data_IF_120327575378
#
_entry.id   IF_120327575378
#
_cell.length_a   1.000
_cell.length_b   1.000
_cell.length_c   1.000
_cell.angle_alpha   90.00
_cell.angle_beta   90.00
_cell.angle_gamma   90.00
#
_symmetry.space_group_name_H-M   'P 1'
#
loop_
_entity.id
_entity.type
_entity.pdbx_description
1 polymer ?
#
# COMPACT_ATOMS: atom_id res chain seq x y z
N UNK A 1 29.34 6.66 16.91
CA UNK A 1 28.20 7.05 15.95
C UNK A 1 27.78 5.37 15.10
N UNK A 2 26.99 4.74 15.69
CA UNK A 2 26.29 4.08 14.93
C UNK A 2 25.43 3.88 14.13
N UNK A 3 25.57 2.87 13.11
CA UNK A 3 24.84 3.09 11.56
C UNK A 3 24.12 1.69 11.37
N UNK A 4 23.50 1.69 11.04
CA UNK A 4 22.23 0.60 10.89
C UNK A 4 21.56 0.75 9.31
N UNK A 5 21.36 -0.28 8.03
CA UNK A 5 20.87 -0.20 7.30
C UNK A 5 19.89 -1.34 7.84
N UNK A 6 18.57 -0.57 7.92
CA UNK A 6 17.14 -0.97 8.49
C UNK A 6 16.70 -1.91 7.24
N UNK A 7 16.43 -1.57 6.09
CA UNK A 7 16.80 -2.66 5.08
C UNK A 7 16.94 -1.91 3.42
N UNK A 8 17.96 -3.54 2.63
CA UNK A 8 18.91 -2.46 1.41
C UNK A 8 17.62 -3.45 0.59
N UNK A 9 18.28 -2.86 -0.47
CA UNK A 9 17.57 -3.40 -2.02
C UNK A 9 16.06 -3.39 -2.33
N UNK A 10 15.53 -2.78 -1.57
CA UNK A 10 14.30 -2.31 -2.17
C UNK A 10 13.86 -0.74 -1.87
N UNK A 11 12.85 -0.28 -2.37
CA UNK A 11 12.37 1.17 -2.58
C UNK A 11 11.01 1.13 -2.37
N UNK A 12 10.51 2.66 -1.99
CA UNK A 12 9.33 3.20 -1.92
C UNK A 12 8.42 3.06 -0.96
N UNK A 13 7.64 3.59 -0.68
CA UNK A 13 6.48 4.19 0.05
C UNK A 13 6.51 3.12 1.16
N UNK A 14 7.44 3.48 2.24
CA UNK A 14 7.41 2.66 3.55
C UNK A 14 6.55 3.08 4.05
N UNK A 15 5.77 2.26 5.19
CA UNK A 15 4.59 2.83 6.36
C UNK A 15 4.73 1.84 7.36
N UNK A 16 5.26 2.52 8.58
CA UNK A 16 5.94 2.50 9.62
C UNK A 16 4.38 2.17 10.86
N UNK A 17 3.85 1.11 11.08
CA UNK A 17 2.80 0.55 12.23
C UNK A 17 3.53 0.50 13.43
N UNK A 18 3.23 0.91 14.50
CA UNK A 18 3.34 0.06 15.80
C UNK A 18 2.36 -0.90 16.10
N UNK A 19 2.81 -2.11 16.71
CA UNK A 19 2.17 -3.21 16.81
C UNK A 19 1.22 -3.39 18.44
N UNK A 20 0.07 -3.71 18.84
CA UNK A 20 -0.30 -3.52 20.60
C UNK A 20 1.04 -4.14 21.08
N UNK A 21 1.71 -5.01 20.80
CA UNK A 21 2.75 -6.00 21.88
C UNK A 21 4.36 -5.13 21.76
N UNK A 22 4.55 -4.13 21.07
CA UNK A 22 5.36 -2.93 20.62
C UNK A 22 6.46 -2.99 19.60
N UNK A 23 6.11 -4.17 19.10
CA UNK A 23 6.68 -4.33 17.74
C UNK A 23 6.31 -3.13 16.76
N UNK A 24 7.52 -2.84 16.32
CA UNK A 24 7.43 -1.92 14.88
C UNK A 24 7.29 -2.60 13.40
N UNK A 25 6.93 -2.36 12.82
CA UNK A 25 6.82 -2.76 11.31
C UNK A 25 6.58 -1.73 10.44
N UNK A 26 7.41 -2.40 9.12
CA UNK A 26 7.48 -1.40 7.70
C UNK A 26 7.04 -2.21 7.05
N UNK A 27 5.73 -1.54 6.30
CA UNK A 27 5.34 -2.27 4.88
C UNK A 27 6.28 -1.20 3.85
N UNK A 28 6.69 -2.28 3.14
CA UNK A 28 7.24 -1.50 1.83
C UNK A 28 7.36 -2.57 0.48
N UNK A 29 7.64 -1.68 -0.64
CA UNK A 29 7.73 -2.30 -2.16
C UNK A 29 8.88 -3.25 -2.54
N UNK A 30 9.21 -4.66 -2.77
CA UNK A 30 10.36 -5.32 -2.52
C UNK A 30 10.97 -5.27 -3.03
N UNK A 31 11.29 -4.05 -4.45
CA UNK A 31 12.54 -3.78 -5.45
C UNK A 31 13.08 -2.51 -5.12
N UNK A 32 14.34 -2.33 -5.76
CA UNK A 32 14.72 -1.09 -5.33
C UNK A 32 14.65 -0.27 -6.80
N UNK A 33 13.34 -0.30 -7.52
CA UNK A 33 13.16 0.47 -8.39
C UNK A 33 11.80 1.17 -8.12
N UNK A 34 11.35 2.36 -8.60
CA UNK A 34 9.89 2.95 -8.41
C UNK A 34 8.33 2.27 -8.98
N UNK A 35 8.65 0.45 -9.10
CA UNK A 35 7.11 -0.12 -9.05
C UNK A 35 7.44 -1.02 -10.47
N UNK A 36 8.66 -0.63 -11.23
CA UNK A 36 8.62 -0.82 -12.75
C UNK A 36 8.92 -2.45 -12.90
N UNK A 37 8.83 -2.96 -11.53
CA UNK A 37 9.59 -4.57 -11.82
C UNK A 37 7.83 -5.35 -10.84
N UNK A 38 8.02 -6.71 -11.32
CA UNK A 38 7.29 -7.39 -10.37
C UNK A 38 7.68 -7.68 -8.93
N UNK A 39 6.94 -7.27 -8.42
CA UNK A 39 7.57 -7.23 -6.71
C UNK A 39 5.93 -7.25 -6.03
N UNK A 40 6.29 -7.60 -4.22
CA UNK A 40 5.61 -7.38 -3.37
C UNK A 40 4.99 -5.92 -2.99
N UNK A 41 4.37 -5.89 -1.92
CA UNK A 41 4.41 -4.91 -0.63
C UNK A 41 5.13 -5.96 0.27
N UNK A 42 5.81 -5.86 1.21
CA UNK A 42 6.76 -6.92 2.05
C UNK A 42 6.34 -6.13 3.28
N UNK A 43 6.00 -6.88 4.49
CA UNK A 43 6.43 -6.57 5.99
C UNK A 43 7.84 -7.04 6.54
N UNK A 44 8.41 -6.04 6.83
CA UNK A 44 9.33 -5.63 7.55
C UNK A 44 8.78 -5.69 9.46
N UNK A 45 9.90 -6.53 10.24
CA UNK A 45 9.55 -6.05 11.36
C UNK A 45 10.48 -5.97 12.41
N UNK A 46 10.72 -4.69 13.34
CA UNK A 46 11.71 -4.62 14.39
C UNK A 46 11.34 -5.25 16.15
N UNK A 47 12.30 -5.55 16.70
CA UNK A 47 12.10 -5.67 18.41
C UNK A 47 12.88 -5.22 19.26
N UNK A 48 13.73 -4.04 18.42
CA UNK A 48 14.40 -3.32 19.43
C UNK A 48 14.87 -1.89 19.25
N UNK A 49 13.70 -1.26 18.89
CA UNK A 49 13.22 0.00 19.08
C UNK A 49 14.04 0.27 17.62
N UNK A 50 14.17 -0.34 16.16
CA UNK A 50 13.98 0.16 15.05
C UNK A 50 15.45 0.10 14.63
N UNK A 51 16.09 -0.69 15.57
CA UNK A 51 17.83 -0.81 15.49
C UNK A 51 17.96 -2.08 14.25
N UNK A 52 17.56 -3.48 14.56
CA UNK A 52 17.54 -4.48 13.32
C UNK A 52 16.22 -5.14 12.75
N UNK A 53 16.28 -5.29 11.39
CA UNK A 53 14.69 -5.26 10.78
C UNK A 53 14.83 -6.95 10.09
N UNK A 54 13.91 -7.59 10.29
CA UNK A 54 13.71 -9.02 9.53
C UNK A 54 12.33 -9.04 8.92
N UNK A 55 12.30 -9.30 7.49
CA UNK A 55 11.57 -9.48 6.71
C UNK A 55 10.74 -10.89 7.52
N UNK A 56 9.07 -9.84 8.04
CA UNK A 56 8.01 -11.42 8.37
C UNK A 56 7.64 -12.06 7.28
N UNK A 57 7.01 -11.39 6.14
CA UNK A 57 6.10 -12.11 4.95
C UNK A 57 5.93 -11.04 4.07
N UNK A 58 5.30 -11.15 3.05
CA UNK A 58 4.72 -10.84 1.98
C UNK A 58 3.11 -10.32 2.23
N UNK A 59 2.37 -9.06 2.38
CA UNK A 59 1.49 -8.63 2.78
C UNK A 59 0.70 -8.72 1.52
N UNK A 60 0.95 -7.64 0.75
CA UNK A 60 0.49 -8.16 -1.10
C UNK A 60 1.40 -8.95 -1.78
N UNK A 61 1.32 -10.05 -2.21
CA UNK A 61 2.00 -10.81 -2.88
C UNK A 61 1.93 -10.57 -4.82
N UNK A 62 3.18 -10.26 -5.29
CA UNK A 62 2.60 -9.93 -6.90
C UNK A 62 1.74 -10.76 -7.28
N UNK A 63 1.39 -10.34 -8.48
CA UNK A 63 0.43 -11.40 -9.51
C UNK A 63 1.33 -11.12 -11.11
N UNK A 64 2.38 -11.91 -11.48
CA UNK A 64 2.83 -11.67 -12.00
C UNK A 64 1.91 -11.87 -13.28
N UNK A 65 2.39 -11.27 -14.59
CA UNK A 65 3.28 -9.95 -15.38
C UNK A 65 3.19 -8.37 -14.16
N UNK A 66 2.30 -8.81 -13.25
CA UNK A 66 1.96 -7.74 -12.29
C UNK A 66 2.70 -7.46 -11.23
N UNK A 67 2.57 -6.28 -10.44
CA UNK A 67 3.19 -5.59 -9.23
C UNK A 67 1.98 -5.79 -8.33
N UNK A 68 2.62 -5.67 -6.74
CA UNK A 68 1.72 -5.10 -5.54
C UNK A 68 2.57 -3.61 -4.78
N UNK A 69 2.68 -2.73 -5.12
CA UNK A 69 3.83 -1.05 -5.00
C UNK A 69 3.07 -0.33 -3.89
N UNK A 70 1.87 0.36 -3.98
CA UNK A 70 1.38 1.46 -3.07
C UNK A 70 0.64 0.83 -2.16
N UNK A 71 0.99 1.63 -1.11
CA UNK A 71 0.82 1.24 0.46
C UNK A 71 0.20 2.09 0.93
N UNK A 72 -1.13 1.80 1.73
CA UNK A 72 -1.69 2.39 2.91
C UNK A 72 -1.47 1.52 3.66
N UNK A 73 -1.09 1.36 4.80
CA UNK A 73 -1.27 0.38 6.32
C UNK A 73 -1.40 1.42 7.62
N UNK A 74 -2.02 0.27 8.72
CA UNK A 74 -2.38 0.40 10.17
C UNK A 74 -2.88 -0.68 10.70
N UNK A 75 -3.59 -0.22 11.67
CA UNK A 75 -4.69 -1.10 12.64
C UNK A 75 -5.54 -1.11 12.33
N UNK A 76 -6.42 -2.05 12.27
CA UNK A 76 -8.18 -2.09 12.81
C UNK A 76 -8.06 -1.91 13.80
N UNK A 77 -9.50 -1.53 14.47
CA UNK A 77 -9.78 -1.01 16.02
C UNK A 77 -9.63 -2.39 16.72
N UNK A 78 -9.81 -3.58 16.30
CA UNK A 78 -9.27 -5.15 16.83
C UNK A 78 -7.79 -5.43 17.31
N UNK A 79 -7.10 -4.78 16.74
CA UNK A 79 -5.34 -4.50 16.53
C UNK A 79 -5.10 -5.38 15.59
N UNK A 80 -6.28 -5.89 14.36
CA UNK A 80 -5.23 -6.86 13.00
C UNK A 80 -4.52 -5.49 12.63
N UNK A 81 -3.83 -5.68 11.95
CA UNK A 81 -2.79 -5.20 10.92
C UNK A 81 -3.42 -5.34 9.35
N UNK A 82 -3.72 -4.23 8.91
CA UNK A 82 -4.05 -4.22 7.61
C UNK A 82 -2.81 -3.17 6.32
N UNK A 83 -3.19 -3.84 5.58
CA UNK A 83 -2.21 -2.93 4.76
C UNK A 83 -3.42 -3.74 3.37
N UNK A 84 -3.29 -2.02 2.34
CA UNK A 84 -4.28 -1.85 1.02
C UNK A 84 -3.29 -1.53 0.16
N UNK A 85 -3.18 -2.32 -0.82
CA UNK A 85 -1.90 -2.33 -2.07
C UNK A 85 -2.92 -2.01 -2.85
N UNK A 86 -2.50 -0.93 -4.13
CA UNK A 86 -2.58 -1.49 -5.31
C UNK A 86 -1.78 -1.67 -6.26
N UNK A 87 -1.58 -1.47 -7.71
CA UNK A 87 0.05 -1.62 -8.35
C UNK A 87 -0.39 -1.41 -9.52
N UNK A 88 0.33 -2.33 -10.43
CA UNK A 88 0.56 -2.43 -12.08
C UNK A 88 0.46 -3.40 -12.96
N UNK A 89 -0.17 -3.38 -13.96
CA UNK A 89 -0.07 -5.38 -14.51
C UNK A 89 -0.32 -4.85 -16.04
N UNK A 90 0.91 -5.02 -17.12
CA UNK A 90 2.45 -5.35 -16.92
C UNK A 90 2.90 -4.59 -16.46
N UNK A 91 4.30 -5.17 -15.76
CA UNK A 91 5.69 -4.69 -15.02
C UNK A 91 6.18 -5.38 -15.51
N UNK A 92 7.75 -5.09 -15.51
CA UNK A 92 9.14 -5.91 -16.21
C UNK A 92 9.22 -6.79 -15.07
N UNK A 93 9.89 -7.86 -15.40
CA UNK A 93 10.73 -9.06 -14.80
C UNK A 93 11.68 -8.19 -13.82
N UNK A 94 12.46 -8.37 -12.96
CA UNK A 94 13.29 -7.83 -11.84
C UNK A 94 14.75 -8.46 -12.52
N UNK A 95 15.54 -6.97 -12.83
CA UNK A 95 16.56 -6.49 -13.28
C UNK A 95 16.88 -6.38 -14.54
N UNK A 96 15.56 -6.20 -14.98
CA UNK A 96 15.35 -5.70 -16.33
C UNK A 96 15.40 -4.32 -16.45
N UNK A 97 16.02 -3.81 -17.38
CA UNK A 97 16.07 -2.50 -17.76
C UNK A 97 15.77 -1.87 -19.14
N UNK A 98 14.55 -1.50 -19.31
CA UNK A 98 13.88 -0.33 -20.56
C UNK A 98 13.85 0.91 -20.11
N UNK A 99 14.27 1.23 -21.04
CA UNK A 99 14.95 2.45 -21.39
C UNK A 99 13.39 3.28 -21.55
N UNK A 100 12.87 4.99 -20.71
CA UNK A 100 11.81 5.19 -20.95
C UNK A 100 10.66 4.15 -20.62
N UNK A 101 10.74 3.41 -19.71
CA UNK A 101 9.62 2.76 -19.00
C UNK A 101 8.77 3.92 -18.21
N UNK A 102 7.55 3.76 -18.81
CA UNK A 102 6.45 4.24 -18.14
C UNK A 102 5.02 3.39 -17.72
N UNK A 103 4.25 3.43 -16.73
CA UNK A 103 3.16 2.71 -16.75
C UNK A 103 2.11 3.38 -17.76
N UNK A 104 2.38 4.21 -18.72
CA UNK A 104 1.10 4.39 -19.62
C UNK A 104 0.57 2.94 -20.70
N UNK A 105 1.04 1.93 -20.62
CA UNK A 105 0.48 0.84 -21.39
C UNK A 105 0.39 -0.29 -20.09
N UNK A 106 0.26 0.22 -18.76
CA UNK A 106 -0.39 -0.74 -17.80
C UNK A 106 -1.34 -0.34 -17.55
N UNK A 107 -2.15 -1.28 -16.64
CA UNK A 107 -3.50 -1.37 -16.14
C UNK A 107 -3.23 -1.52 -14.57
N UNK A 108 -3.73 0.04 -13.79
CA UNK A 108 -3.82 0.19 -12.50
C UNK A 108 -4.39 -1.00 -11.83
N UNK A 109 -4.03 -1.73 -10.89
CA UNK A 109 -4.82 -3.18 -10.13
C UNK A 109 -5.48 -2.57 -9.46
N UNK A 110 -6.55 -3.03 -8.78
CA UNK A 110 -7.61 -2.60 -8.00
C UNK A 110 -7.09 -3.01 -6.65
N UNK A 111 -7.26 -1.69 -5.79
CA UNK A 111 -6.72 -2.01 -4.38
C UNK A 111 -7.60 -3.14 -3.46
N UNK A 112 -6.51 -3.78 -2.89
CA UNK A 112 -6.39 -5.19 -1.96
C UNK A 112 -6.57 -5.08 -1.01
N UNK A 113 -7.38 -5.55 0.24
CA UNK A 113 -7.31 -5.43 1.24
C UNK A 113 -6.66 -6.68 2.12
N UNK A 114 -5.38 -6.26 2.35
CA UNK A 114 -4.89 -7.35 3.25
C UNK A 114 -4.69 -7.26 4.62
N UNK A 115 -5.71 -8.35 5.18
CA UNK A 115 -5.84 -8.59 6.60
C UNK A 115 -5.14 -9.14 7.53
N UNK A 116 -4.52 -9.10 8.69
CA UNK A 116 -3.48 -10.07 9.60
C UNK A 116 -3.94 -10.08 10.72
N UNK A 117 -4.60 -10.95 11.57
CA UNK A 117 -5.30 -11.19 13.00
C UNK A 117 -3.67 -12.07 13.73
N UNK A 118 -2.56 -12.03 12.99
CA UNK A 118 -1.59 -12.92 13.52
C UNK A 118 -0.37 -12.21 13.60
N UNK A 119 -0.25 -10.42 13.79
CA UNK A 119 0.81 -9.82 13.66
C UNK A 119 1.72 -9.65 12.27
N UNK A 120 0.84 -10.11 11.09
CA UNK A 120 1.68 -10.22 9.71
C UNK A 120 2.19 -11.38 9.71
N UNK A 121 2.29 -12.84 10.43
CA UNK A 121 2.26 -13.72 9.73
C UNK A 121 1.12 -14.43 8.55
N UNK A 122 0.48 -14.50 8.69
CA UNK A 122 -0.46 -14.80 7.50
C UNK A 122 -1.66 -13.34 7.33
N UNK A 123 -2.25 -13.96 6.19
CA UNK A 123 -2.82 -12.83 5.81
C UNK A 123 -4.26 -13.04 4.71
N UNK A 124 -5.29 -12.69 5.60
CA UNK A 124 -6.54 -12.53 4.74
C UNK A 124 -6.47 -11.25 3.40
N UNK A 125 -6.63 -11.90 1.87
CA UNK A 125 -6.91 -10.94 0.99
C UNK A 125 -8.40 -10.66 0.30
N UNK A 126 -9.07 -9.51 0.42
CA UNK A 126 -10.28 -9.17 -0.22
C UNK A 126 -9.89 -8.05 -1.03
N UNK A 127 -10.75 -8.24 -2.54
CA UNK A 127 -10.71 -6.71 -3.12
C UNK A 127 -11.93 -6.23 -3.09
N UNK A 128 -12.29 -5.24 -1.80
CA UNK A 128 -13.33 -4.56 -1.30
C UNK A 128 -13.17 -3.28 -0.85
N UNK A 129 -12.43 -2.88 -1.74
CA UNK A 129 -12.60 -1.29 -2.06
C UNK A 129 -13.05 -0.69 -2.79
N UNK A 130 -14.01 0.15 -2.75
CA UNK A 130 -15.09 0.74 -3.35
C UNK A 130 -14.37 2.09 -4.10
N UNK A 131 -14.11 2.42 -5.64
CA UNK A 131 -13.81 2.97 -6.16
C UNK A 131 -14.33 4.47 -6.21
N UNK A 132 -13.82 5.63 -5.94
CA UNK A 132 -15.24 6.69 -5.89
C UNK A 132 -14.88 7.20 -7.39
N UNK A 133 -15.91 7.85 -8.15
CA UNK A 133 -16.70 8.32 -9.29
C UNK A 133 -15.27 8.16 -10.20
N UNK A 134 -15.04 7.37 -10.82
CA UNK A 134 -14.35 6.94 -12.46
C UNK A 134 -13.64 5.35 -12.55
N UNK A 135 -14.54 4.55 -13.03
CA UNK A 135 -14.21 3.55 -13.28
C UNK A 135 -12.98 3.28 -13.76
N UNK A 136 -12.64 4.44 -15.04
CA UNK A 136 -11.13 3.99 -16.06
C UNK A 136 -9.87 4.22 -15.79
N UNK A 137 -9.84 4.99 -14.39
CA UNK A 137 -9.19 5.69 -13.71
C UNK A 137 -8.22 4.90 -12.56
N UNK A 138 -7.53 5.37 -11.97
CA UNK A 138 -6.39 4.79 -11.08
C UNK A 138 -7.08 4.72 -9.45
N UNK A 139 -7.04 3.91 -8.82
CA UNK A 139 -7.60 4.01 -7.36
C UNK A 139 -6.27 3.90 -6.38
N UNK A 140 -5.68 4.77 -5.81
CA UNK A 140 -4.35 4.22 -5.38
C UNK A 140 -4.33 4.78 -3.60
N UNK A 141 -4.35 3.22 -2.71
CA UNK A 141 -3.93 3.97 -1.76
C UNK A 141 -2.70 4.53 -0.97
N UNK A 142 -2.71 5.18 -0.22
CA UNK A 142 -1.56 5.62 0.66
C UNK A 142 -1.62 6.16 1.85
N UNK A 143 -0.15 6.23 2.69
CA UNK A 143 -0.10 6.77 3.92
C UNK A 143 -0.94 6.04 5.01
N UNK A 144 -1.15 6.27 6.03
CA UNK A 144 -1.51 5.61 7.48
C UNK A 144 -3.01 5.53 7.36
N UNK A 145 -3.65 4.07 7.92
CA UNK A 145 -4.89 3.62 7.95
C UNK A 145 -5.27 4.32 9.80
N UNK A 146 -5.99 5.01 10.03
CA UNK A 146 -6.67 5.75 11.31
C UNK A 146 -7.89 5.66 11.64
N UNK A 147 -7.72 5.37 12.91
CA UNK A 147 -9.14 4.86 13.72
C UNK A 147 -9.80 6.16 13.86
N UNK A 148 -11.08 6.76 13.13
CA UNK A 148 -12.04 8.12 13.85
C UNK A 148 -13.09 7.69 14.41
N UNK A 149 -13.91 8.78 14.60
CA UNK A 149 -15.41 8.35 15.12
C UNK A 149 -16.40 7.72 14.48
N UNK A 150 -15.99 7.54 12.87
CA UNK A 150 -17.07 6.67 12.10
C UNK A 150 -16.07 5.77 11.47
N UNK A 151 -15.64 4.75 12.38
CA UNK A 151 -14.75 3.83 11.96
C UNK A 151 -13.21 4.23 11.33
N UNK A 152 -12.86 3.22 10.40
CA UNK A 152 -11.39 3.44 9.90
C UNK A 152 -11.38 4.64 8.68
N UNK A 153 -10.08 5.45 8.51
CA UNK A 153 -10.47 5.92 7.42
C UNK A 153 -8.65 6.03 7.12
N UNK A 154 -8.75 6.12 6.02
CA UNK A 154 -7.00 6.04 5.24
C UNK A 154 -7.54 7.04 3.34
N UNK A 155 -6.20 7.20 3.11
CA UNK A 155 -6.11 8.08 2.26
C UNK A 155 -5.98 7.48 0.74
N UNK A 156 -6.83 7.95 -0.66
CA UNK A 156 -6.37 7.49 -1.54
C UNK A 156 -6.49 8.97 -2.31
N UNK A 157 -5.61 8.46 -3.77
CA UNK A 157 -5.88 9.55 -4.91
C UNK A 157 -6.22 8.71 -6.11
N UNK A 158 -7.22 9.15 -6.94
CA UNK A 158 -7.56 8.78 -8.18
C UNK A 158 -7.40 9.38 -9.63
N UNK A 159 -7.30 8.96 -10.36
CA UNK A 159 -6.88 10.03 -11.46
C UNK A 159 -7.19 9.31 -13.00
N UNK A 160 -7.28 10.01 -13.79
CA UNK A 160 -7.25 9.42 -15.15
C UNK A 160 -5.97 8.75 -15.81
N UNK A 161 -6.06 7.36 -16.32
CA UNK A 161 -4.45 7.10 -16.68
C UNK A 161 -3.72 8.16 -17.70
N UNK A 162 -4.16 8.93 -18.12
CA UNK A 162 -3.03 9.96 -18.54
C UNK A 162 -1.88 11.10 -17.46
N UNK A 163 -2.09 10.93 -15.94
CA UNK A 163 -2.04 11.01 -14.91
C UNK A 163 -2.53 12.76 -14.79
N UNK A 164 -3.30 13.42 -15.78
CA UNK A 164 -3.49 14.87 -16.43
C UNK A 164 -4.36 15.29 -14.52
N UNK A 165 -4.97 14.86 -13.44
CA UNK A 165 -6.14 15.41 -13.10
C UNK A 165 -6.37 14.39 -11.60
N UNK A 166 -5.53 14.51 -11.26
CA UNK A 166 -5.57 13.67 -9.74
C UNK A 166 -6.16 14.31 -8.99
N UNK A 167 -7.04 13.20 -7.73
CA UNK A 167 -7.86 14.16 -6.71
C UNK A 167 -7.31 12.83 -5.83
N UNK A 168 -7.62 13.67 -4.34
CA UNK A 168 -7.33 12.81 -3.56
C UNK A 168 -8.59 12.77 -2.71
N UNK A 169 -9.07 11.39 -2.02
CA UNK A 169 -9.72 11.08 -1.39
C UNK A 169 -9.63 10.73 0.27
N UNK A 170 -10.49 10.75 1.47
CA UNK A 170 -9.92 9.62 2.26
C UNK A 170 -11.82 8.73 2.49
N UNK A 171 -11.32 7.93 2.01
CA UNK A 171 -12.06 6.09 1.98
C UNK A 171 -12.14 5.73 3.60
N UNK A 172 -13.15 5.38 3.82
CA UNK A 172 -13.80 4.91 5.07
C UNK A 172 -14.23 3.71 5.42
N UNK A 173 -14.21 2.44 6.55
CA UNK A 173 -14.99 1.64 6.57
C UNK A 173 -15.66 1.47 8.18
N UNK A 174 -16.70 1.49 8.25
CA UNK A 174 -17.31 1.19 9.20
C UNK A 174 -17.85 -0.47 10.15
N UNK A 175 -16.74 -1.34 9.13
CA UNK A 175 -16.76 -2.57 9.29
C UNK A 175 -15.37 -3.38 9.95
N UNK A 176 -14.59 -2.51 10.53
CA UNK A 176 -13.24 -3.01 11.01
C UNK A 176 -11.86 -3.19 9.65
N UNK A 177 -12.48 -2.69 8.86
CA UNK A 177 -11.44 -2.52 8.27
C UNK A 177 -11.54 -3.71 6.74
N UNK A 178 -12.75 -4.09 6.61
CA UNK A 178 -13.30 -5.22 5.40
C UNK A 178 -13.82 -4.79 4.60
N UNK A 179 -14.16 -3.52 4.12
CA UNK A 179 -14.46 -3.35 3.20
C UNK A 179 -14.57 -1.65 3.22
N UNK A 180 -14.01 -0.74 2.34
CA UNK A 180 -13.69 0.31 2.58
C UNK A 180 -14.50 0.97 1.15
N UNK A 181 -14.85 2.19 1.23
CA UNK A 181 -15.88 2.83 0.55
C UNK A 181 -16.35 3.87 0.98
N UNK A 182 -17.56 4.62 1.10
CA UNK A 182 -18.02 6.43 1.50
C UNK A 182 -17.31 7.07 1.57
N UNK A 183 -16.36 7.53 -0.10
CA UNK A 183 -15.21 8.44 -0.71
C UNK A 183 -15.54 10.09 -0.14
N UNK A 184 -15.00 10.73 0.42
CA UNK A 184 -15.06 12.40 0.43
C UNK A 184 -13.86 12.57 0.11
N UNK A 185 -14.00 13.80 -0.99
CA UNK A 185 -13.16 14.50 -1.95
C UNK A 185 -12.42 15.48 -0.95
N UNK A 186 -11.21 15.05 -0.60
CA UNK A 186 -10.36 16.01 -0.03
C UNK A 186 -10.40 17.15 -1.00
N UNK A 187 -9.58 16.94 -1.93
CA UNK A 187 -8.60 18.14 -3.03
C UNK A 187 -9.02 17.13 -4.73
N UNK A 188 -9.65 18.35 -5.44
CA UNK A 188 -9.80 17.84 -6.83
C UNK A 188 -8.48 18.52 -7.47
N UNK A 189 -8.59 17.75 -9.03
CA UNK A 189 -7.43 18.54 -9.72
C UNK A 189 -5.95 18.83 -9.56
N UNK A 190 -5.27 18.16 -9.68
CA UNK A 190 -3.64 17.76 -10.01
C UNK A 190 -3.18 18.11 -8.33
N UNK A 191 -3.63 16.96 -7.58
CA UNK A 191 -3.08 16.76 -6.11
C UNK A 191 -3.09 14.78 -6.26
N UNK A 192 -2.12 14.57 -5.36
CA UNK A 192 -1.99 12.90 -5.27
C UNK A 192 -1.66 12.31 -3.83
N UNK A 193 -0.75 12.13 -3.54
CA UNK A 193 0.44 11.78 -2.15
C UNK A 193 0.08 13.20 -1.20
N UNK A 194 -0.79 13.54 -0.86
CA UNK A 194 -1.08 14.55 0.41
C UNK A 194 -1.26 14.73 1.77
#
# INVERSE_FOLDING_TARGET
>A
MERYIAIDNVCAWPNLTLLPDGTLTATIYSQPVHGRWVGDVELWVSTDDGRLWQKRSAAAPAEPPGNRMDVAAGLAANGDLIVISSGWNPVQAPGTDVPDFDFSASQCLDARVCRSADAGHTWERADTVTVPDDPEGWCIPFGDIVEGPDGLAAAFYTGPKDDTRNSAWMLRSTDDGRTWGDGSLIVADDYNET
#
